data_IF_651186606768
#
_entry.id   IF_651186606768
#
_cell.length_a   1.000
_cell.length_b   1.000
_cell.length_c   1.000
_cell.angle_alpha   90.00
_cell.angle_beta   90.00
_cell.angle_gamma   90.00
#
_symmetry.space_group_name_H-M   'P 1'
#
loop_
_entity.id
_entity.type
_entity.pdbx_description
1 polymer ?
#
# COMPACT_ATOMS: atom_id res chain seq x y z
N UNK A 1 45.56 29.58 -66.40
CA UNK A 1 45.57 27.95 -65.76
C UNK A 1 45.39 27.86 -64.72
N UNK A 2 45.93 29.21 -63.72
CA UNK A 2 46.09 28.45 -62.37
C UNK A 2 44.68 28.69 -61.29
N UNK A 3 43.69 29.56 -61.70
CA UNK A 3 42.60 29.95 -60.95
C UNK A 3 41.55 28.74 -60.92
N UNK A 4 41.66 27.87 -61.63
CA UNK A 4 40.49 26.79 -61.91
C UNK A 4 40.89 25.47 -61.28
N UNK A 5 42.06 25.48 -60.79
CA UNK A 5 42.61 24.24 -59.65
C UNK A 5 42.31 24.69 -58.37
N UNK A 6 42.64 25.76 -57.91
CA UNK A 6 42.30 26.25 -56.64
C UNK A 6 40.89 26.32 -56.45
N UNK A 7 40.26 26.64 -56.81
CA UNK A 7 38.74 26.37 -56.93
C UNK A 7 37.76 25.31 -56.76
N UNK A 8 38.53 24.55 -57.56
CA UNK A 8 37.59 23.13 -57.30
C UNK A 8 38.61 22.43 -56.29
N UNK A 9 39.57 22.52 -55.65
CA UNK A 9 40.45 21.92 -54.46
C UNK A 9 38.77 22.47 -53.04
N UNK A 10 38.89 24.08 -53.74
CA UNK A 10 38.11 24.61 -52.17
C UNK A 10 36.93 24.01 -51.92
N UNK A 11 35.86 23.62 -53.30
CA UNK A 11 34.95 22.79 -52.92
C UNK A 11 34.86 21.21 -52.55
N UNK A 12 35.94 20.67 -53.39
CA UNK A 12 36.08 19.26 -52.55
C UNK A 12 36.20 19.56 -50.81
N UNK A 13 37.11 20.48 -50.52
CA UNK A 13 36.97 20.76 -48.95
C UNK A 13 35.68 20.79 -48.51
N UNK A 14 35.12 21.87 -48.58
CA UNK A 14 33.75 22.05 -48.57
C UNK A 14 32.60 21.35 -48.32
N UNK A 15 32.88 20.54 -49.50
CA UNK A 15 31.95 19.26 -49.20
C UNK A 15 32.35 18.27 -48.18
N UNK A 16 33.32 18.01 -48.30
CA UNK A 16 33.65 17.05 -47.15
C UNK A 16 33.41 17.49 -45.99
N UNK A 17 33.68 18.76 -45.57
CA UNK A 17 33.44 19.19 -43.83
C UNK A 17 31.81 19.33 -44.70
N UNK A 18 31.16 19.35 -44.97
CA UNK A 18 29.64 18.90 -45.19
C UNK A 18 29.16 17.52 -44.80
N UNK A 19 29.70 17.16 -44.94
CA UNK A 19 29.33 15.43 -45.04
C UNK A 19 29.70 15.48 -43.82
N UNK A 20 30.68 15.37 -42.86
CA UNK A 20 31.47 15.58 -41.37
C UNK A 20 30.40 15.67 -40.74
N UNK A 21 29.77 16.88 -41.17
CA UNK A 21 29.13 18.21 -40.40
C UNK A 21 27.86 17.05 -40.37
N UNK A 22 27.22 16.92 -41.26
CA UNK A 22 25.92 15.70 -41.74
C UNK A 22 26.15 14.75 -40.81
N UNK A 23 27.11 13.84 -40.66
CA UNK A 23 27.57 12.63 -40.11
C UNK A 23 27.20 13.00 -38.29
N UNK A 24 27.88 13.71 -38.15
CA UNK A 24 27.77 14.35 -36.51
C UNK A 24 26.38 14.61 -36.17
N UNK A 25 25.67 15.62 -36.68
CA UNK A 25 24.70 15.72 -36.61
C UNK A 25 23.45 14.27 -36.51
N UNK A 26 23.82 13.15 -36.98
CA UNK A 26 23.10 12.01 -37.65
C UNK A 26 23.52 11.01 -36.19
N UNK A 27 24.83 11.01 -35.98
CA UNK A 27 25.28 10.10 -34.33
C UNK A 27 24.64 11.22 -32.84
N UNK A 28 24.63 12.19 -33.33
CA UNK A 28 24.14 13.09 -31.92
C UNK A 28 22.67 12.79 -31.63
N UNK A 29 21.93 12.48 -32.76
CA UNK A 29 19.91 12.64 -33.11
C UNK A 29 20.09 10.93 -32.48
N UNK A 30 20.78 10.25 -33.47
CA UNK A 30 20.62 8.80 -32.73
C UNK A 30 21.37 8.14 -31.50
N UNK A 31 21.95 8.61 -30.83
CA UNK A 31 22.32 9.08 -29.15
C UNK A 31 21.19 9.31 -28.51
N UNK A 32 20.64 10.71 -28.79
CA UNK A 32 19.55 11.22 -27.97
C UNK A 32 18.54 9.63 -28.14
N UNK A 33 18.04 9.52 -29.10
CA UNK A 33 16.77 8.15 -29.46
C UNK A 33 17.27 7.33 -28.33
N UNK A 34 18.03 6.76 -28.37
CA UNK A 34 18.46 5.62 -27.88
C UNK A 34 18.86 5.60 -26.37
N UNK A 35 19.28 6.77 -25.87
CA UNK A 35 19.43 7.62 -24.67
C UNK A 35 18.16 7.49 -23.98
N UNK A 36 17.09 7.79 -24.65
CA UNK A 36 15.84 8.43 -23.83
C UNK A 36 15.00 6.48 -23.76
N UNK A 37 15.49 6.13 -24.47
CA UNK A 37 14.74 4.67 -24.51
C UNK A 37 15.27 3.68 -23.15
N UNK A 38 16.36 3.64 -23.28
CA UNK A 38 17.08 3.19 -22.19
C UNK A 38 16.86 3.26 -20.49
N UNK A 39 16.59 5.20 -20.56
CA UNK A 39 16.01 5.05 -19.32
C UNK A 39 14.81 5.58 -19.03
N UNK A 40 14.18 5.45 -19.99
CA UNK A 40 12.48 5.04 -19.93
C UNK A 40 12.60 3.74 -19.50
N UNK A 41 13.11 2.61 -19.79
CA UNK A 41 13.26 1.05 -19.86
C UNK A 41 13.45 1.35 -17.49
N UNK A 42 14.81 1.35 -17.45
CA UNK A 42 15.14 1.85 -16.13
C UNK A 42 14.25 2.19 -15.51
N UNK A 43 13.67 3.07 -15.60
CA UNK A 43 13.02 3.93 -14.38
C UNK A 43 11.52 2.74 -14.68
N UNK A 44 10.93 2.53 -15.57
CA UNK A 44 10.16 1.30 -15.59
C UNK A 44 10.19 0.38 -14.22
N UNK A 45 11.24 -0.26 -14.68
CA UNK A 45 11.62 -1.48 -13.97
C UNK A 45 11.52 -0.91 -12.64
N UNK A 46 12.42 0.31 -11.79
CA UNK A 46 12.37 0.89 -10.63
C UNK A 46 10.89 0.90 -10.28
N UNK A 47 10.09 1.49 -10.66
CA UNK A 47 8.75 1.56 -10.92
C UNK A 47 8.07 -0.11 -10.28
N UNK A 48 8.03 -0.82 -11.34
CA UNK A 48 7.66 -2.13 -10.98
C UNK A 48 8.49 -2.82 -10.00
N UNK A 49 9.72 -2.89 -9.79
CA UNK A 49 10.15 -3.60 -8.77
C UNK A 49 10.01 -3.07 -7.09
N UNK A 50 9.60 -1.58 -7.32
CA UNK A 50 9.47 -0.74 -5.82
C UNK A 50 7.84 -0.78 -5.83
N UNK A 51 6.66 -1.12 -6.57
CA UNK A 51 5.33 -1.63 -6.56
C UNK A 51 5.06 -3.34 -5.94
N UNK A 52 6.33 -3.89 -6.55
CA UNK A 52 6.00 -5.41 -5.91
C UNK A 52 6.70 -5.48 -4.72
N UNK A 53 7.79 -4.70 -4.12
CA UNK A 53 7.87 -4.85 -2.50
C UNK A 53 7.01 -4.10 -1.74
N UNK A 54 6.22 -3.21 -2.19
CA UNK A 54 5.24 -2.57 -1.26
C UNK A 54 4.14 -3.87 -1.48
N UNK A 55 3.80 -4.28 -2.52
CA UNK A 55 2.74 -5.35 -2.59
C UNK A 55 3.25 -6.18 -1.84
N UNK A 56 4.19 -7.12 -1.71
CA UNK A 56 4.60 -8.16 -0.98
C UNK A 56 4.64 -7.70 0.86
N UNK A 57 4.68 -6.46 1.02
CA UNK A 57 4.96 -5.97 2.16
C UNK A 57 3.58 -5.62 2.72
N UNK A 58 2.83 -5.08 1.99
CA UNK A 58 1.36 -4.77 2.74
C UNK A 58 0.64 -6.39 2.82
N UNK A 59 1.27 -7.27 1.82
CA UNK A 59 0.12 -8.75 1.87
C UNK A 59 0.92 -9.21 2.85
N UNK A 60 2.13 -9.35 3.78
CA UNK A 60 2.81 -9.82 4.75
C UNK A 60 2.52 -9.07 5.76
N UNK A 61 1.93 -7.99 6.28
CA UNK A 61 1.06 -7.15 7.31
C UNK A 61 -0.24 -7.36 7.29
N UNK A 62 -0.38 -7.38 6.00
CA UNK A 62 -2.65 -7.96 6.20
C UNK A 62 -2.77 -9.44 6.46
N UNK A 63 -1.45 -10.15 6.65
CA UNK A 63 -1.83 -11.39 7.20
C UNK A 63 -2.23 -11.63 8.45
N UNK A 64 -1.14 -10.74 9.14
CA UNK A 64 -1.06 -10.53 10.87
C UNK A 64 -2.43 -9.87 11.23
N UNK A 65 -2.88 -8.82 10.64
CA UNK A 65 -3.96 -8.44 10.76
C UNK A 65 -5.31 -9.22 10.49
N UNK A 66 -5.47 -9.52 9.55
CA UNK A 66 -6.39 -10.96 9.11
C UNK A 66 -6.46 -11.98 10.26
N UNK A 67 -5.24 -12.34 10.71
CA UNK A 67 -5.35 -13.19 11.58
C UNK A 67 -5.81 -13.18 12.90
N UNK A 68 -5.66 -11.77 13.25
CA UNK A 68 -6.13 -11.09 15.18
C UNK A 68 -7.63 -11.42 14.63
N UNK A 69 -8.02 -10.51 13.76
CA UNK A 69 -9.30 -10.68 13.58
C UNK A 69 -9.89 -11.80 13.46
N UNK A 70 -9.71 -12.91 12.63
CA UNK A 70 -10.68 -14.16 12.72
C UNK A 70 -9.93 -15.07 13.86
N UNK A 71 -9.11 -15.36 14.49
CA UNK A 71 -8.46 -15.57 15.59
C UNK A 71 -9.12 -15.21 17.02
N UNK A 72 -9.74 -13.97 17.11
CA UNK A 72 -10.78 -12.84 18.31
C UNK A 72 -12.07 -13.13 17.86
N UNK A 73 -12.81 -13.25 16.58
CA UNK A 73 -13.98 -13.50 16.56
C UNK A 73 -14.87 -15.07 16.51
N UNK A 74 -13.64 -16.28 16.22
CA UNK A 74 -14.41 -17.17 16.89
C UNK A 74 -14.04 -17.72 18.66
N UNK A 75 -14.04 -16.75 19.45
CA UNK A 75 -13.67 -17.20 20.78
C UNK A 75 -15.07 -17.14 21.85
N UNK A 76 -15.43 -17.88 22.32
CA UNK A 76 -16.55 -17.84 23.39
C UNK A 76 -16.39 -17.19 24.37
N UNK A 77 -15.07 -16.91 24.58
CA UNK A 77 -14.60 -15.83 25.89
C UNK A 77 -15.16 -14.41 25.37
N UNK A 78 -14.48 -13.99 24.16
CA UNK A 78 -15.53 -12.54 23.32
C UNK A 78 -16.30 -12.23 23.27
N UNK A 79 -16.97 -13.36 22.84
CA UNK A 79 -18.80 -13.08 22.72
C UNK A 79 -18.86 -13.09 24.34
N UNK A 80 -18.82 -13.80 25.55
CA UNK A 80 -18.71 -13.03 26.72
C UNK A 80 -18.42 -11.73 27.18
N UNK A 81 -17.36 -11.44 26.99
CA UNK A 81 -17.24 -9.78 26.78
C UNK A 81 -18.03 -9.14 26.36
N UNK A 82 -18.14 -9.62 24.62
CA UNK A 82 -19.58 -8.53 24.50
C UNK A 82 -20.49 -8.20 25.44
N UNK A 83 -20.89 -9.50 26.26
CA UNK A 83 -22.36 -8.90 27.12
C UNK A 83 -21.87 -8.69 28.62
N UNK A 84 -20.71 -8.69 29.23
CA UNK A 84 -20.08 -8.95 30.57
C UNK A 84 -19.65 -6.98 30.79
N UNK A 85 -18.75 -7.02 29.07
CA UNK A 85 -18.19 -6.13 29.32
C UNK A 85 -17.15 -5.54 30.42
N UNK A 86 -16.63 -6.75 30.55
CA UNK A 86 -15.22 -6.65 31.38
C UNK A 86 -13.97 -5.90 30.51
N UNK A 87 -13.75 -5.13 31.33
CA UNK A 87 -12.82 -4.02 30.87
C UNK A 87 -11.29 -4.48 31.27
N UNK A 88 -11.67 -5.82 32.20
CA UNK A 88 -10.04 -5.73 32.82
C UNK A 88 -9.70 -7.43 32.07
N UNK A 89 -10.93 -8.19 31.95
CA UNK A 89 -10.35 -9.02 30.44
C UNK A 89 -9.95 -8.81 29.33
N UNK A 90 -10.68 -7.38 28.98
CA UNK A 90 -10.34 -7.11 27.68
C UNK A 90 -8.80 -6.59 27.73
N UNK A 91 -8.42 -5.80 28.70
CA UNK A 91 -6.96 -5.36 28.99
C UNK A 91 -5.96 -6.37 29.01
N UNK A 92 -6.19 -7.62 29.05
CA UNK A 92 -5.13 -8.84 29.69
C UNK A 92 -5.43 -9.43 28.33
N UNK A 93 -6.57 -9.84 27.65
CA UNK A 93 -6.67 -10.62 26.27
C UNK A 93 -6.31 -9.47 25.31
N UNK A 94 -7.25 -8.83 24.92
CA UNK A 94 -7.18 -7.67 23.59
C UNK A 94 -6.24 -6.96 23.67
N UNK A 95 -5.91 -6.03 24.34
CA UNK A 95 -5.01 -5.34 24.63
C UNK A 95 -3.54 -5.59 24.56
N UNK A 96 -3.23 -6.83 24.90
CA UNK A 96 -1.87 -7.39 24.93
C UNK A 96 -1.36 -7.65 23.61
N UNK A 97 -2.35 -8.51 23.56
CA UNK A 97 -2.43 -8.78 21.79
C UNK A 97 -1.87 -8.14 20.90
N UNK A 98 -2.44 -6.69 20.79
CA UNK A 98 -2.00 -5.76 19.65
C UNK A 98 -0.45 -5.43 19.81
N UNK A 99 0.30 -5.90 20.74
CA UNK A 99 1.50 -5.82 19.92
C UNK A 99 2.08 -7.64 20.04
N UNK A 100 1.63 -8.32 19.64
CA UNK A 100 1.54 -9.58 18.81
C UNK A 100 1.61 -9.96 17.81
N UNK A 101 0.18 -9.13 17.39
CA UNK A 101 -0.27 -9.00 15.82
C UNK A 101 -0.41 -7.07 15.20
N UNK A 102 1.06 -6.73 15.68
CA UNK A 102 1.49 -5.56 15.05
C UNK A 102 0.42 -4.69 14.96
N UNK A 103 -1.00 -4.79 15.07
CA UNK A 103 -1.77 -3.76 15.49
C UNK A 103 -1.61 -2.22 16.31
N UNK A 104 -1.65 -1.24 15.20
CA UNK A 104 -2.00 0.11 16.42
C UNK A 104 -3.04 0.08 17.06
N UNK A 105 -4.55 -0.82 16.50
CA UNK A 105 -5.67 0.26 17.18
C UNK A 105 -6.48 -1.43 17.17
N UNK A 106 -7.43 -0.98 18.34
CA UNK A 106 -8.49 -2.67 18.23
C UNK A 106 -9.96 -1.82 18.71
N UNK A 107 -11.29 -1.83 17.89
CA UNK A 107 -12.13 -1.31 18.73
C UNK A 107 -13.31 -3.32 18.70
N UNK A 108 -13.93 -2.64 19.33
CA UNK A 108 -15.18 -3.61 19.47
C UNK A 108 -16.24 -3.00 20.05
N UNK A 109 -17.83 -3.40 18.60
CA UNK A 109 -18.59 -2.80 18.50
C UNK A 109 -19.83 -3.81 19.16
N UNK A 110 -20.86 -3.47 19.35
CA UNK A 110 -22.15 -4.05 19.93
C UNK A 110 -22.81 -4.15 18.24
N UNK A 111 -23.95 -4.91 18.77
CA UNK A 111 -24.85 -5.48 17.42
C UNK A 111 -25.60 -3.94 16.84
N UNK A 112 -25.44 -2.97 17.38
CA UNK A 112 -26.50 -1.63 17.27
C UNK A 112 -24.66 -0.63 16.94
N UNK A 113 -23.67 -1.12 16.75
CA UNK A 113 -22.48 -0.36 16.55
C UNK A 113 -22.27 0.43 17.45
N UNK A 114 -22.62 0.32 18.21
CA UNK A 114 -21.89 1.45 19.77
C UNK A 114 -20.57 0.89 20.45
N UNK A 115 -19.71 1.49 20.74
CA UNK A 115 -18.19 0.96 21.00
C UNK A 115 -18.70 0.13 22.06
N UNK A 116 -17.90 -0.98 22.59
CA UNK A 116 -18.18 -1.60 23.71
C UNK A 116 -16.51 -1.65 24.36
N UNK A 117 -15.28 -1.43 23.45
CA UNK A 117 -14.12 -1.15 23.16
C UNK A 117 -13.02 -0.43 22.59
N UNK A 118 -12.13 0.05 22.59
CA UNK A 118 -11.24 0.47 22.31
C UNK A 118 -9.62 0.44 23.17
N UNK A 119 -8.60 -0.30 22.49
CA UNK A 119 -7.69 0.02 22.92
C UNK A 119 -6.10 0.67 21.66
N UNK A 120 -5.16 1.05 22.04
CA UNK A 120 -3.87 1.17 21.42
C UNK A 120 -2.78 1.08 21.89
N UNK A 121 -1.89 0.59 20.82
CA UNK A 121 -0.54 0.21 21.37
C UNK A 121 0.21 0.77 22.06
N UNK A 122 -0.31 2.54 22.04
CA UNK A 122 0.74 3.55 23.10
C UNK A 122 1.56 3.88 21.71
N UNK A 123 2.08 3.54 20.78
CA UNK A 123 3.06 3.90 20.02
C UNK A 123 2.49 5.03 18.89
N UNK A 124 1.42 5.36 18.45
CA UNK A 124 0.88 6.88 17.85
C UNK A 124 -0.13 6.98 18.48
N UNK A 125 -0.71 8.67 19.00
CA UNK A 125 -1.39 8.88 19.54
C UNK A 125 -2.43 8.83 18.45
N UNK A 126 -3.70 8.28 19.10
CA UNK A 126 -4.95 8.54 17.44
C UNK A 126 -5.76 9.67 18.68
N UNK A 127 -6.24 10.60 17.85
CA UNK A 127 -7.55 11.34 18.30
C UNK A 127 -8.79 10.36 17.70
N UNK A 128 -9.60 9.54 18.54
CA UNK A 128 -9.86 8.20 18.38
C UNK A 128 -11.98 8.61 17.84
N UNK A 129 -12.09 9.92 17.73
CA UNK A 129 -12.87 10.61 16.77
C UNK A 129 -12.75 10.77 15.48
N UNK A 130 -13.62 9.93 14.68
CA UNK A 130 -14.05 10.01 13.32
C UNK A 130 -13.42 8.84 12.40
N UNK A 131 -12.32 8.18 12.65
CA UNK A 131 -11.57 7.36 12.09
C UNK A 131 -12.29 6.52 10.66
N UNK A 132 -13.26 5.61 11.84
CA UNK A 132 -14.03 4.98 10.84
C UNK A 132 -15.70 5.46 10.83
N UNK A 133 -15.71 5.56 9.62
CA UNK A 133 -17.07 5.57 8.73
C UNK A 133 -17.99 4.33 9.49
N UNK A 134 -19.23 4.66 10.15
CA UNK A 134 -20.26 3.65 11.28
C UNK A 134 -21.08 3.63 10.07
N UNK A 135 -21.26 3.78 9.51
CA UNK A 135 -22.20 3.69 8.28
C UNK A 135 -21.57 2.16 7.29
N UNK A 136 -20.59 3.14 6.89
CA UNK A 136 -19.55 2.04 6.00
C UNK A 136 -19.10 0.86 6.63
N UNK A 137 -18.83 0.71 8.10
CA UNK A 137 -18.51 -0.44 8.94
C UNK A 137 -19.82 -1.61 9.24
N UNK A 138 -21.17 -0.71 9.19
CA UNK A 138 -22.36 -1.57 8.99
C UNK A 138 -22.71 -2.29 7.49
N UNK A 139 -22.53 -1.01 6.77
CA UNK A 139 -22.31 -1.87 5.15
C UNK A 139 -21.64 -3.31 5.06
N UNK A 140 -20.16 -2.85 5.51
CA UNK A 140 -19.53 -4.39 5.25
C UNK A 140 -19.93 -5.40 6.09
N UNK A 141 -19.82 -5.42 7.02
CA UNK A 141 -20.21 -6.46 8.32
C UNK A 141 -22.04 -7.17 8.08
N UNK A 142 -22.66 -6.45 7.24
CA UNK A 142 -24.07 -7.01 6.35
C UNK A 142 -23.71 -7.74 5.21
N UNK A 143 -22.53 -7.21 4.54
CA UNK A 143 -22.14 -8.01 3.25
C UNK A 143 -21.52 -9.53 3.70
N UNK A 144 -20.56 -9.05 4.99
CA UNK A 144 -19.61 -10.39 4.82
C UNK A 144 -19.31 -9.80 6.47
N UNK A 145 -19.01 -11.89 6.84
CA UNK A 145 -18.40 -11.43 8.21
C UNK A 145 -16.86 -11.59 8.47
N UNK A 146 -15.95 -11.42 7.89
CA UNK A 146 -14.83 -11.14 7.21
C UNK A 146 -14.80 -9.71 6.44
N UNK A 147 -13.90 -8.50 6.88
CA UNK A 147 -14.10 -7.61 6.08
C UNK A 147 -12.42 -6.74 5.72
N UNK A 148 -11.82 -6.34 4.86
CA UNK A 148 -10.79 -5.69 4.81
C UNK A 148 -11.00 -4.80 4.33
N UNK A 149 -10.09 -3.52 4.42
CA UNK A 149 -10.28 -2.01 3.66
C UNK A 149 -9.16 -0.98 3.77
N UNK A 150 -8.94 0.21 3.06
CA UNK A 150 -7.85 0.81 3.77
C UNK A 150 -8.52 2.31 4.11
N UNK A 151 -8.07 3.15 4.81
CA UNK A 151 -8.73 4.45 5.43
C UNK A 151 -7.53 5.66 5.14
N UNK A 152 -7.61 6.83 4.70
CA UNK A 152 -6.54 7.76 4.29
C UNK A 152 -7.06 8.65 5.75
N UNK A 153 -5.57 8.61 6.37
CA UNK A 153 -5.79 9.39 7.51
C UNK A 153 -4.63 10.61 7.32
N UNK A 154 -4.99 11.68 8.13
CA UNK A 154 -3.93 13.38 7.92
C UNK A 154 -2.29 12.42 8.24
N UNK A 155 -2.74 11.34 8.85
CA UNK A 155 -1.14 10.44 9.54
C UNK A 155 -0.88 9.86 8.37
N UNK A 156 -1.40 9.29 6.97
CA UNK A 156 -0.89 8.39 6.48
C UNK A 156 -2.23 7.36 6.11
N UNK A 157 -1.72 5.72 5.42
CA UNK A 157 -3.23 5.03 5.15
C UNK A 157 -3.04 4.16 6.70
N UNK A 158 -4.11 3.74 6.83
CA UNK A 158 -4.11 3.06 7.52
C UNK A 158 -5.13 1.74 7.51
N UNK A 159 -4.97 0.59 7.26
CA UNK A 159 -5.54 -0.83 6.59
C UNK A 159 -6.15 -1.08 8.27
N UNK A 160 -7.08 -1.70 7.63
CA UNK A 160 -8.26 -2.22 8.71
C UNK A 160 -8.87 -3.12 8.43
N UNK A 161 -8.66 -4.36 9.37
CA UNK A 161 -9.27 -5.90 9.16
C UNK A 161 -10.54 -5.93 9.97
N UNK A 162 -11.70 -6.49 10.38
CA UNK A 162 -12.76 -6.39 11.06
C UNK A 162 -13.83 -7.62 10.54
N UNK A 163 -14.03 -8.45 11.87
CA UNK A 163 -15.08 -9.35 11.81
C UNK A 163 -15.66 -9.72 12.55
N UNK A 164 -16.97 -10.35 12.63
CA UNK A 164 -18.41 -10.61 12.99
C UNK A 164 -17.98 -11.41 14.37
N UNK A 165 -18.05 -11.30 15.56
CA UNK A 165 -18.02 -11.90 16.72
C UNK A 165 -19.10 -13.28 16.57
N UNK A 166 -18.05 -14.21 16.66
CA UNK A 166 -19.36 -15.62 17.05
C UNK A 166 -18.55 -16.83 17.74
N UNK A 167 -19.57 -17.29 18.11
CA UNK A 167 -19.23 -18.50 18.95
C UNK A 167 -18.20 -19.54 18.53
N UNK A 168 -17.99 -20.01 19.09
CA UNK A 168 -16.36 -21.62 18.80
C UNK A 168 -17.43 -22.42 17.99
N UNK A 169 -18.46 -22.74 18.14
CA UNK A 169 -19.56 -23.51 17.99
C UNK A 169 -20.40 -23.19 16.79
N UNK A 170 -20.29 -21.94 16.12
CA UNK A 170 -20.90 -21.76 14.94
C UNK A 170 -20.74 -22.41 13.84
N UNK A 171 -21.52 -23.16 12.88
CA UNK A 171 -21.08 -24.12 11.66
C UNK A 171 -20.96 -23.37 10.50
N UNK A 172 -20.94 -21.98 10.65
CA UNK A 172 -20.34 -21.10 9.49
C UNK A 172 -19.49 -20.17 9.72
N UNK A 173 -18.12 -21.18 10.38
CA UNK A 173 -17.21 -20.99 10.53
C UNK A 173 -16.44 -20.42 9.36
N UNK A 174 -15.57 -19.43 9.34
CA UNK A 174 -14.79 -18.66 7.88
C UNK A 174 -13.37 -19.76 7.39
#
# INVERSE_FOLDING_TARGET
MKNNLLTKTHYRIVFLISILALFMVAVVYYSNITGKEHVTLLMKEEERESSLLLQKVIAGKTGELATFAKDYTYWDEMVDFTKSRDTLWAIQNIKVSLATYRADYVWVFDTNFARLYFADSGEKPVTDSGMVNMQMLQTLAADSRFFHFFIKSNHGIIEVCGASIHPTSDPERL
#
